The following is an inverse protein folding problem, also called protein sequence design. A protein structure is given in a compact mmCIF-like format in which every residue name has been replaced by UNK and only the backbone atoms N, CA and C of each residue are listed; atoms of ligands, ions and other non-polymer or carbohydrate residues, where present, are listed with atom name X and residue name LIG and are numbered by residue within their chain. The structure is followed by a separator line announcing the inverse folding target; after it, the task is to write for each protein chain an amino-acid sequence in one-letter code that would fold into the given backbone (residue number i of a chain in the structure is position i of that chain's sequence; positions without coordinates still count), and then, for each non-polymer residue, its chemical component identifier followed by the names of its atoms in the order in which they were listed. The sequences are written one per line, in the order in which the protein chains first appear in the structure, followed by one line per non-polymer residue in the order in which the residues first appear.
data_IF_999000790882
#
_entry.id   IF_999000790882
#
_cell.length_a   1.000
_cell.length_b   1.000
_cell.length_c   1.000
_cell.angle_alpha   90.00
_cell.angle_beta   90.00
_cell.angle_gamma   90.00
#
_symmetry.space_group_name_H-M   'P 1'
#
loop_
_entity.id
_entity.type
_entity.pdbx_description
1 polymer ?
#
# COMPACT_ATOMS: atom_id res chain seq x y z
N UNK A 1 -7.04 9.77 -0.74
CA UNK A 1 -5.87 10.08 -2.47
C UNK A 1 -5.76 11.37 -2.96
N UNK A 2 -6.32 12.02 -3.62
CA UNK A 2 -6.53 13.56 -4.55
C UNK A 2 -5.39 14.36 -3.43
N UNK A 3 -6.10 14.45 -2.40
CA UNK A 3 -4.73 15.39 -1.30
C UNK A 3 -3.63 14.69 -1.10
N UNK A 4 -2.98 13.71 -1.41
CA UNK A 4 -1.57 12.90 -1.41
C UNK A 4 -1.17 12.94 -2.90
N UNK A 5 -1.83 13.36 -4.29
CA UNK A 5 -1.71 13.18 -5.48
C UNK A 5 -1.55 11.69 -5.56
N UNK A 6 -1.87 10.74 -5.19
CA UNK A 6 -2.20 9.21 -5.23
C UNK A 6 -3.47 9.40 -6.56
N UNK A 7 -3.19 8.81 -7.49
CA UNK A 7 -4.09 8.09 -8.91
C UNK A 7 -4.59 6.85 -8.09
N UNK A 8 -5.83 6.45 -9.03
CA UNK A 8 -6.16 5.26 -8.94
C UNK A 8 -5.30 4.19 -9.75
N UNK A 9 -4.59 4.85 -11.22
CA UNK A 9 -3.67 3.61 -11.26
C UNK A 9 -2.77 3.17 -10.65
N UNK A 10 -2.02 4.01 -9.69
CA UNK A 10 -1.03 3.79 -8.50
C UNK A 10 -1.95 2.86 -7.83
N UNK A 11 -3.02 3.15 -7.51
CA UNK A 11 -3.69 1.98 -6.43
C UNK A 11 -3.27 0.65 -6.73
N UNK A 12 -4.17 0.51 -8.19
CA UNK A 12 -4.16 -0.74 -8.79
C UNK A 12 -2.75 -1.45 -9.13
N UNK A 13 -2.12 -0.56 -9.63
CA UNK A 13 -0.16 -1.14 -9.12
C UNK A 13 0.47 -1.41 -8.27
N UNK A 14 -0.36 -0.91 -7.01
CA UNK A 14 0.35 -1.23 -5.92
C UNK A 14 -0.55 -2.62 -5.26
N UNK A 15 -1.73 -2.79 -6.18
CA UNK A 15 -2.81 -3.97 -5.49
C UNK A 15 -2.21 -5.06 -6.21
N UNK A 16 -1.51 -5.04 -7.46
CA UNK A 16 -1.68 -5.84 -8.16
C UNK A 16 -0.09 -6.39 -7.95
N UNK A 17 1.10 -5.50 -7.89
CA UNK A 17 2.50 -6.15 -7.83
C UNK A 17 3.40 -4.79 -6.59
N UNK A 18 2.42 -4.97 -5.82
CA UNK A 18 3.21 -4.58 -4.50
C UNK A 18 3.45 -5.71 -3.91
N UNK A 19 4.16 -5.69 -3.00
CA UNK A 19 4.97 -6.60 -2.21
C UNK A 19 4.05 -6.25 -0.76
N UNK A 20 3.90 -7.69 0.35
CA UNK A 20 2.56 -8.15 0.75
C UNK A 20 3.67 -8.60 1.82
N UNK A 21 3.26 -8.02 3.28
CA UNK A 21 3.31 -8.47 3.81
C UNK A 21 2.31 -8.61 5.27
N UNK A 22 2.53 -9.77 5.55
CA UNK A 22 0.73 -10.39 6.66
C UNK A 22 1.36 -9.75 8.22
N UNK A 23 0.47 -9.21 8.85
CA UNK A 23 0.23 -9.03 9.92
C UNK A 23 -0.04 -9.94 10.78
N UNK A 24 -1.00 -10.53 10.31
CA UNK A 24 -2.00 -11.60 10.62
C UNK A 24 -2.82 -12.42 9.63
N UNK A 25 -3.57 -13.26 9.88
CA UNK A 25 -4.43 -14.03 9.05
C UNK A 25 -5.51 -13.46 8.04
N UNK A 26 -5.42 -12.23 8.66
CA UNK A 26 -6.51 -11.42 7.75
C UNK A 26 -5.75 -10.08 7.61
N UNK A 27 -5.30 -9.40 8.31
CA UNK A 27 -4.54 -8.16 7.99
C UNK A 27 -2.99 -8.14 7.00
N UNK A 28 -3.10 -7.35 5.99
CA UNK A 28 -2.08 -7.41 5.50
C UNK A 28 -1.22 -5.97 4.99
N UNK A 29 -0.31 -5.77 4.87
CA UNK A 29 0.51 -4.31 4.34
C UNK A 29 1.13 -4.43 3.01
N UNK A 30 1.21 -3.51 1.83
CA UNK A 30 1.24 -4.17 0.87
C UNK A 30 2.11 -2.72 0.22
N UNK A 31 3.31 -2.78 -0.27
CA UNK A 31 4.22 -0.95 -0.23
C UNK A 31 4.97 -1.66 -1.79
N UNK A 32 5.09 -0.23 -2.22
CA UNK A 32 5.70 -0.48 -3.97
C UNK A 32 5.96 1.01 -4.25
N UNK A 33 7.65 0.83 -4.39
CA UNK A 33 8.02 1.83 -4.73
C UNK A 33 7.88 2.27 -5.96
N UNK A 34 7.86 3.52 -6.33
CA UNK A 34 7.03 4.52 -7.69
C UNK A 34 8.31 5.22 -7.92
N UNK A 35 8.97 5.12 -8.87
CA UNK A 35 10.03 5.84 -9.59
C UNK A 35 9.79 7.27 -10.12
N UNK A 36 8.63 7.48 -10.22
CA UNK A 36 7.73 8.77 -10.80
C UNK A 36 7.62 9.79 -9.74
N UNK A 37 7.74 9.32 -8.67
CA UNK A 37 6.82 9.96 -7.32
C UNK A 37 8.29 10.72 -6.72
N UNK A 38 7.75 11.42 -5.71
CA UNK A 38 9.13 12.19 -4.79
C UNK A 38 9.24 11.87 -3.57
N UNK A 39 7.62 11.34 -2.95
CA UNK A 39 7.48 10.42 -2.02
C UNK A 39 7.15 8.86 -2.03
N UNK A 40 8.12 8.17 -2.84
CA UNK A 40 8.55 7.14 -3.44
C UNK A 40 7.95 5.78 -3.08
N UNK A 41 7.90 5.40 -2.42
CA UNK A 41 7.06 4.03 -0.96
C UNK A 41 5.11 4.66 -0.90
N UNK A 42 4.68 4.21 -1.83
CA UNK A 42 3.13 4.04 -1.34
C UNK A 42 2.87 2.63 -0.38
N UNK A 43 2.52 2.77 0.33
CA UNK A 43 1.70 1.84 1.30
C UNK A 43 0.71 1.76 1.49
N UNK A 44 -0.14 0.53 2.18
CA UNK A 44 -1.33 0.62 2.36
C UNK A 44 -1.68 -1.10 3.25
N UNK A 45 -2.58 -0.51 4.12
CA UNK A 45 -2.96 -1.61 4.76
C UNK A 45 -4.39 -1.96 4.66
N UNK A 46 -4.80 -3.18 4.15
CA UNK A 46 -6.05 -4.03 3.73
C UNK A 46 -6.34 -5.08 4.72
N UNK A 47 -7.64 -5.21 4.86
CA UNK A 47 -7.77 -6.64 5.21
C UNK A 47 -8.39 -7.30 4.00
N UNK A 48 -7.80 -8.91 4.08
CA UNK A 48 -8.70 -9.87 3.06
C UNK A 48 -9.47 -10.89 3.96
N UNK A 49 -10.64 -10.37 3.46
CA UNK A 49 -11.98 -11.32 3.94
C UNK A 49 -12.43 -12.02 2.79
N UNK A 50 -13.35 -12.34 2.32
CA UNK A 50 -14.10 -12.04 0.91
C UNK A 50 -14.33 -11.37 0.00
N UNK A 51 -13.49 -10.21 0.51
CA UNK A 51 -12.67 -8.87 -0.64
C UNK A 51 -12.03 -8.35 -0.05
N UNK A 52 -10.83 -7.81 -0.73
CA UNK A 52 -9.69 -7.11 -0.42
C UNK A 52 -10.20 -5.45 0.51
N UNK A 53 -10.19 -4.90 1.15
CA UNK A 53 -10.66 -3.54 2.12
C UNK A 53 -9.23 -2.97 2.29
N UNK A 54 -9.01 -2.08 1.36
CA UNK A 54 -7.88 -1.00 1.51
C UNK A 54 -8.35 -0.22 2.40
N UNK A 55 -7.91 0.00 4.04
CA UNK A 55 -8.39 0.55 4.86
C UNK A 55 -7.56 2.13 4.56
N UNK A 56 -6.11 2.13 4.76
CA UNK A 56 -5.60 3.20 4.36
C UNK A 56 -4.47 3.40 3.39
N UNK A 57 -4.16 4.49 3.09
CA UNK A 57 -3.17 4.58 1.83
C UNK A 57 -1.60 5.41 2.79
N UNK A 58 -0.53 5.21 2.62
CA UNK A 58 0.31 6.15 3.07
C UNK A 58 1.34 6.40 2.34
N UNK A 59 2.37 7.48 2.54
CA UNK A 59 3.59 7.44 1.60
C UNK A 59 4.37 7.76 2.95
N UNK A 60 5.93 7.60 2.37
CA UNK A 60 7.07 7.90 3.71
C UNK A 60 7.10 6.90 4.55
N UNK A 61 6.36 5.22 4.68
CA UNK A 61 6.48 4.55 5.39
C UNK A 61 7.97 3.72 5.50
N UNK A 62 8.20 3.62 6.48
CA UNK A 62 9.57 2.57 6.48
C UNK A 62 9.14 1.40 7.57
N UNK A 63 9.73 0.57 7.08
CA UNK A 63 9.40 -1.03 8.05
C UNK A 63 9.73 -0.89 9.35
N UNK A 64 9.33 -0.79 10.05
CA UNK A 64 9.76 -1.14 11.53
C UNK A 64 10.97 -2.59 11.32
N UNK A 65 12.05 -2.24 11.85
CA UNK A 65 12.99 -3.75 11.31
C UNK A 65 12.52 -4.25 12.88
N UNK A 66 12.82 -5.41 13.18
CA UNK A 66 12.80 -5.62 14.50
C UNK A 66 13.77 -6.73 14.87
#
# INVERSE_FOLDING_TARGET
MAARNISDDELIELIEAGMVKHKDAVRVWVAKHFVNRQDNLLWFAAVLEDKMVVKTVMHHFEWEEK
#
